data_IF_109302056574
#
_entry.id   IF_109302056574
#
_cell.length_a   1.000
_cell.length_b   1.000
_cell.length_c   1.000
_cell.angle_alpha   90.00
_cell.angle_beta   90.00
_cell.angle_gamma   90.00
#
_symmetry.space_group_name_H-M   'P 1'
#
loop_
_entity.id
_entity.type
_entity.pdbx_description
1 polymer ?
#
# COMPACT_ATOMS: atom_id res chain seq x y z
N UNK A 1 9.77 -8.24 -11.77
CA UNK A 1 11.07 -8.34 -12.36
C UNK A 1 11.95 -8.75 -11.49
N UNK A 2 12.02 -8.34 -10.37
CA UNK A 2 13.40 -8.68 -9.12
C UNK A 2 12.98 -9.87 -8.31
N UNK A 3 12.19 -9.40 -6.95
CA UNK A 3 11.63 -10.28 -6.36
C UNK A 3 10.91 -11.78 -6.71
N UNK A 4 9.98 -11.12 -7.50
CA UNK A 4 9.50 -12.51 -7.62
C UNK A 4 9.96 -14.28 -8.50
N UNK A 5 11.53 -13.40 -9.77
CA UNK A 5 12.47 -14.29 -10.22
C UNK A 5 13.31 -14.75 -8.41
N UNK A 6 13.54 -13.44 -8.07
CA UNK A 6 14.26 -13.83 -6.86
C UNK A 6 14.10 -15.01 -5.89
N UNK A 7 12.72 -15.34 -5.58
CA UNK A 7 11.66 -16.41 -5.10
C UNK A 7 12.17 -17.72 -5.79
N UNK A 8 11.94 -17.73 -6.91
CA UNK A 8 11.80 -18.97 -7.85
C UNK A 8 13.88 -19.16 -7.97
N UNK A 9 14.70 -18.32 -7.80
CA UNK A 9 15.95 -18.82 -7.86
C UNK A 9 16.75 -19.74 -6.58
N UNK A 10 15.98 -19.20 -5.51
CA UNK A 10 16.21 -19.53 -3.97
C UNK A 10 14.71 -21.07 -3.83
N UNK A 11 14.45 -20.87 -4.09
CA UNK A 11 13.47 -22.07 -3.89
C UNK A 11 13.26 -23.17 -4.45
N UNK A 12 13.87 -23.20 -5.57
CA UNK A 12 14.46 -23.65 -6.61
C UNK A 12 16.12 -24.28 -6.88
N UNK A 13 16.72 -23.89 -5.40
CA UNK A 13 18.36 -23.73 -5.71
C UNK A 13 18.64 -25.50 -5.41
N UNK A 14 19.87 -26.17 -6.00
CA UNK A 14 19.97 -27.22 -5.60
C UNK A 14 20.69 -27.39 -4.41
N UNK A 15 20.65 -26.22 -3.41
CA UNK A 15 21.17 -27.01 -1.76
C UNK A 15 19.20 -27.60 -0.98
N UNK A 16 18.69 -27.23 -2.01
CA UNK A 16 16.92 -27.92 -1.67
C UNK A 16 16.58 -29.12 -2.11
N UNK A 17 15.89 -29.92 -1.06
CA UNK A 17 16.02 -31.47 -1.26
C UNK A 17 14.73 -31.07 -2.80
N UNK A 18 14.60 -32.50 -3.17
CA UNK A 18 14.04 -32.25 -5.03
C UNK A 18 12.27 -32.41 -4.65
N UNK A 19 12.05 -32.89 -3.68
CA UNK A 19 11.21 -32.99 -2.52
C UNK A 19 10.84 -32.40 -1.39
N UNK A 20 9.82 -31.46 -1.22
CA UNK A 20 8.55 -30.59 -2.23
C UNK A 20 8.95 -29.86 -3.41
N UNK A 21 10.22 -29.57 -2.61
CA UNK A 21 10.56 -28.04 -3.47
C UNK A 21 10.81 -27.50 -4.98
N UNK A 22 11.37 -29.06 -5.76
CA UNK A 22 11.55 -29.25 -7.09
C UNK A 22 9.82 -29.42 -7.93
N UNK A 23 9.51 -29.78 -6.92
CA UNK A 23 7.67 -30.18 -7.76
C UNK A 23 6.81 -29.73 -7.60
N UNK A 24 6.66 -28.12 -6.48
CA UNK A 24 5.49 -27.56 -6.75
C UNK A 24 5.99 -26.21 -6.92
N UNK A 25 5.35 -25.64 -7.19
CA UNK A 25 6.12 -24.11 -7.96
C UNK A 25 5.10 -23.07 -6.16
N UNK A 26 5.97 -23.49 -4.88
CA UNK A 26 5.92 -22.38 -3.89
C UNK A 26 6.09 -20.79 -4.27
N UNK A 27 6.67 -20.13 -5.33
CA UNK A 27 6.76 -18.85 -5.59
C UNK A 27 5.44 -18.71 -6.21
N UNK A 28 5.17 -19.13 -7.09
CA UNK A 28 4.36 -18.51 -7.45
C UNK A 28 2.44 -18.71 -6.94
N UNK A 29 2.38 -19.82 -6.14
CA UNK A 29 1.71 -20.45 -5.08
C UNK A 29 1.39 -19.34 -4.19
N UNK A 30 2.33 -19.02 -3.44
CA UNK A 30 2.40 -18.28 -2.30
C UNK A 30 2.12 -16.61 -2.79
N UNK A 31 2.57 -16.21 -3.95
CA UNK A 31 1.72 -14.66 -4.67
C UNK A 31 0.51 -14.55 -4.95
N UNK A 32 0.09 -15.85 -5.42
CA UNK A 32 -1.10 -15.32 -5.42
C UNK A 32 -1.93 -15.44 -4.25
N UNK A 33 -1.52 -16.70 -3.49
CA UNK A 33 -2.22 -16.59 -2.32
C UNK A 33 -2.25 -15.23 -1.52
N UNK A 34 -0.64 -14.86 -1.54
CA UNK A 34 -0.66 -12.95 -0.98
C UNK A 34 -1.28 -12.27 -1.50
N UNK A 35 -1.45 -12.13 -2.81
CA UNK A 35 -2.65 -11.25 -3.89
C UNK A 35 -3.84 -11.36 -3.65
N UNK A 36 -4.58 -12.19 -2.97
CA UNK A 36 -5.84 -12.99 -2.86
C UNK A 36 -6.22 -12.69 -1.18
N UNK A 37 -5.23 -12.67 -0.45
CA UNK A 37 -5.18 -12.45 1.19
C UNK A 37 -5.10 -10.78 1.28
N UNK A 38 -4.39 -10.18 0.61
CA UNK A 38 -4.79 -8.76 0.42
C UNK A 38 -5.94 -7.83 0.04
N UNK A 39 -6.50 -8.93 -1.41
CA UNK A 39 -8.01 -8.59 -1.75
C UNK A 39 -8.82 -8.97 -0.47
N UNK A 40 -8.90 -9.67 0.23
CA UNK A 40 -9.38 -9.75 1.47
C UNK A 40 -9.92 -8.73 2.54
N UNK A 41 -8.38 -8.49 2.87
CA UNK A 41 -7.91 -7.20 4.00
C UNK A 41 -8.59 -6.21 3.43
N UNK A 42 -8.01 -5.82 2.43
CA UNK A 42 -8.92 -4.54 1.42
C UNK A 42 -10.74 -4.60 0.85
N UNK A 43 -11.19 -5.47 0.84
CA UNK A 43 -12.42 -5.84 0.64
C UNK A 43 -13.36 -5.61 2.08
N UNK A 44 -12.46 -6.68 3.26
CA UNK A 44 -12.91 -7.29 4.19
C UNK A 44 -12.87 -5.27 5.36
N UNK A 45 -11.75 -4.02 5.15
CA UNK A 45 -11.64 -3.00 5.40
C UNK A 45 -12.92 -2.14 4.56
N UNK A 46 -12.71 -1.91 3.66
CA UNK A 46 -14.12 -1.60 2.74
C UNK A 46 -15.24 -2.15 3.28
N UNK A 47 -15.85 -3.01 3.35
CA UNK A 47 -16.63 -3.44 3.85
C UNK A 47 -17.42 -2.73 5.32
N UNK A 48 -16.46 -2.98 6.23
CA UNK A 48 -16.51 -2.51 8.03
C UNK A 48 -16.63 -1.17 7.85
N UNK A 49 -15.83 -0.70 7.35
CA UNK A 49 -15.94 0.98 6.95
C UNK A 49 -16.92 1.42 6.46
N UNK A 50 -17.99 0.81 5.04
CA UNK A 50 -18.56 1.40 4.29
C UNK A 50 -19.98 1.36 5.55
N UNK A 51 -20.12 -0.01 6.51
CA UNK A 51 -21.01 -0.34 7.53
C UNK A 51 -21.04 0.71 8.19
N UNK A 52 -20.31 0.76 8.77
CA UNK A 52 -19.99 1.89 10.00
C UNK A 52 -20.68 3.26 9.69
N UNK A 53 -19.73 3.57 8.26
CA UNK A 53 -20.09 5.16 8.13
C UNK A 53 -21.52 5.27 7.90
N UNK A 54 -22.57 4.36 7.16
CA UNK A 54 -23.90 3.66 7.30
C UNK A 54 -24.83 3.90 8.61
N UNK A 55 -23.83 2.96 9.40
CA UNK A 55 -24.49 3.26 10.75
C UNK A 55 -24.55 4.23 11.55
N UNK A 56 -23.08 4.98 11.40
CA UNK A 56 -23.19 6.81 12.15
C UNK A 56 -24.25 7.38 11.54
N UNK A 57 -24.28 7.31 9.75
CA UNK A 57 -25.43 8.30 9.17
C UNK A 57 -26.78 7.72 10.08
N UNK A 58 -27.29 7.02 10.38
CA UNK A 58 -28.65 6.32 11.00
C UNK A 58 -28.87 6.76 12.35
N UNK A 59 -27.36 6.61 12.83
CA UNK A 59 -27.69 6.74 14.62
C UNK A 59 -27.04 8.37 14.38
N UNK A 60 -26.80 9.19 14.00
CA UNK A 60 -26.84 11.13 13.82
C UNK A 60 -28.11 11.11 13.36
N UNK A 61 -28.88 10.39 12.52
CA UNK A 61 -30.06 10.94 12.75
C UNK A 61 -30.98 11.11 13.99
N UNK A 62 -30.52 10.30 15.23
CA UNK A 62 -31.49 10.10 16.28
C UNK A 62 -31.06 10.80 18.04
N UNK A 63 -29.27 11.27 17.66
CA UNK A 63 -29.35 11.77 18.92
C UNK A 63 -28.25 13.00 18.58
N UNK A 64 -29.04 14.24 18.72
CA UNK A 64 -28.41 15.23 19.19
C UNK A 64 -28.06 15.23 21.07
N UNK A 65 -26.78 15.41 20.77
CA UNK A 65 -26.13 16.28 22.34
C UNK A 65 -25.19 15.43 23.03
N UNK A 66 -23.87 16.15 22.75
CA UNK A 66 -22.43 16.27 23.79
C UNK A 66 -21.57 15.15 23.94
N UNK A 67 -20.12 15.54 24.06
CA UNK A 67 -18.76 15.45 24.22
C UNK A 67 -18.08 15.26 22.57
N UNK A 68 -17.21 16.37 22.38
CA UNK A 68 -15.81 17.04 23.45
C UNK A 68 -15.51 18.43 22.98
N UNK A 69 -14.93 19.21 24.10
CA UNK A 69 -15.46 20.92 24.14
C UNK A 69 -13.97 21.13 23.07
N UNK A 70 -14.02 22.66 22.58
CA UNK A 70 -13.41 23.34 22.57
C UNK A 70 -13.94 24.84 22.42
N UNK A 71 -13.63 26.09 22.95
CA UNK A 71 -13.57 27.34 22.25
C UNK A 71 -15.11 28.11 22.78
N UNK A 72 -14.80 28.66 23.68
CA UNK A 72 -16.13 29.68 24.08
C UNK A 72 -15.63 31.00 23.10
N UNK A 73 -16.78 31.71 22.68
CA UNK A 73 -16.84 32.77 23.23
C UNK A 73 -18.51 33.41 22.78
N UNK A 74 -19.20 34.66 23.54
CA UNK A 74 -20.34 35.16 23.07
C UNK A 74 -21.54 34.97 23.49
N UNK A 75 -21.98 35.49 24.58
CA UNK A 75 -22.89 36.51 25.48
C UNK A 75 -23.94 36.34 24.16
N UNK A 76 -25.20 36.52 24.99
CA UNK A 76 -26.71 36.61 25.23
C UNK A 76 -27.64 36.25 24.33
N UNK A 77 -28.75 36.15 25.03
CA UNK A 77 -30.34 36.10 24.30
C UNK A 77 -31.46 35.58 23.94
N UNK A 78 -32.34 35.09 24.29
CA UNK A 78 -33.62 35.02 23.44
C UNK A 78 -34.10 33.66 23.78
N UNK A 79 -35.07 33.58 24.64
CA UNK A 79 -36.27 32.55 24.52
C UNK A 79 -37.31 32.56 23.45
N UNK A 80 -37.72 31.45 22.88
CA UNK A 80 -39.33 31.14 22.88
C UNK A 80 -39.37 29.52 22.12
N UNK A 81 -40.54 29.10 22.75
CA UNK A 81 -41.06 27.78 22.10
C UNK A 81 -41.72 28.01 20.53
N UNK A 82 -41.76 26.96 20.11
CA UNK A 82 -43.28 26.66 19.52
C UNK A 82 -42.99 25.54 18.18
N UNK A 83 -44.14 24.53 18.60
CA UNK A 83 -44.12 23.09 18.17
C UNK A 83 -44.78 23.27 16.81
N UNK A 84 -45.05 23.01 15.75
CA UNK A 84 -45.66 22.08 14.73
C UNK A 84 -45.20 21.59 13.54
N UNK A 85 -45.98 20.19 13.37
CA UNK A 85 -45.68 19.48 12.04
C UNK A 85 -46.55 19.85 11.17
N UNK A 86 -45.75 20.33 9.63
CA UNK A 86 -46.29 20.04 8.46
C UNK A 86 -44.82 19.75 7.20
N UNK A 87 -45.42 18.64 6.79
CA UNK A 87 -44.75 17.65 5.30
C UNK A 87 -44.86 18.92 4.53
N UNK A 88 -43.67 19.10 3.77
CA UNK A 88 -43.43 19.86 2.85
C UNK A 88 -42.35 18.61 1.64
N UNK A 89 -42.67 18.25 0.80
CA UNK A 89 -41.59 17.78 0.11
C UNK A 89 -40.08 18.78 -0.52
N UNK A 90 -39.19 18.33 0.28
CA UNK A 90 -37.96 18.66 -0.78
C UNK A 90 -37.07 17.99 -1.28
N UNK A 91 -37.18 17.35 -2.28
CA UNK A 91 -35.92 16.44 -3.22
C UNK A 91 -35.55 17.55 -3.14
N UNK A 92 -33.98 17.18 -3.43
CA UNK A 92 -32.76 18.09 -3.89
C UNK A 92 -31.84 18.66 -2.31
N UNK A 93 -30.36 17.71 -2.68
CA UNK A 93 -28.58 18.07 -2.57
C UNK A 93 -28.45 17.55 -1.09
N UNK A 94 -28.63 16.17 -0.87
CA UNK A 94 -27.95 15.47 0.24
C UNK A 94 -26.99 14.56 -0.44
N UNK A 95 -26.63 14.55 -1.39
CA UNK A 95 -25.73 13.50 -2.12
C UNK A 95 -24.57 13.82 -2.63
N UNK A 96 -24.35 15.06 -2.12
CA UNK A 96 -22.43 15.47 -2.42
C UNK A 96 -21.71 14.94 -1.39
N UNK A 97 -21.53 15.39 -0.03
CA UNK A 97 -20.81 15.24 1.46
C UNK A 97 -20.81 13.95 1.50
N UNK A 98 -21.46 12.63 1.25
CA UNK A 98 -21.11 11.60 1.40
C UNK A 98 -20.51 11.19 0.24
N UNK A 99 -20.30 11.60 -0.68
CA UNK A 99 -19.55 11.19 -1.68
C UNK A 99 -18.23 11.52 -1.45
N UNK A 100 -17.97 12.64 -0.78
CA UNK A 100 -16.52 13.26 -0.63
C UNK A 100 -15.87 12.43 0.07
N UNK A 101 -16.26 12.40 1.57
CA UNK A 101 -15.90 11.67 2.43
C UNK A 101 -15.77 10.08 2.43
N UNK A 102 -16.48 9.34 1.66
CA UNK A 102 -16.49 8.25 1.10
C UNK A 102 -15.23 8.02 0.17
N UNK A 103 -15.05 8.66 -0.21
CA UNK A 103 -13.54 9.06 -1.05
C UNK A 103 -12.54 9.48 -0.58
N UNK A 104 -12.43 10.19 0.08
CA UNK A 104 -11.61 10.58 1.16
C UNK A 104 -10.99 9.41 1.87
N UNK A 105 -11.90 8.57 2.36
CA UNK A 105 -11.63 7.48 3.65
C UNK A 105 -11.11 6.40 2.50
N UNK A 106 -11.26 6.15 1.03
CA UNK A 106 -10.63 5.60 0.01
C UNK A 106 -9.12 5.84 -0.07
N UNK A 107 -9.18 6.87 -0.76
CA UNK A 107 -7.44 7.28 -0.16
C UNK A 107 -6.85 7.00 0.73
N UNK A 108 -7.33 7.22 2.08
CA UNK A 108 -7.22 6.85 3.45
C UNK A 108 -6.62 5.29 3.84
N UNK A 109 -6.80 4.96 3.09
CA UNK A 109 -7.47 3.24 3.11
C UNK A 109 -5.93 2.71 2.42
N UNK A 110 -6.04 2.91 0.95
CA UNK A 110 -5.66 2.54 -0.36
C UNK A 110 -3.67 3.62 0.03
N UNK A 111 -3.86 4.21 0.81
CA UNK A 111 -2.31 5.13 1.32
C UNK A 111 -2.01 4.30 2.64
N UNK A 112 -3.17 3.68 3.69
CA UNK A 112 -2.00 2.99 4.75
C UNK A 112 -1.90 1.12 3.88
N UNK A 113 -2.39 1.02 2.61
CA UNK A 113 -2.19 -0.30 2.62
C UNK A 113 -0.66 -0.82 1.52
N UNK A 114 -1.02 0.53 1.10
CA UNK A 114 0.37 0.85 0.15
C UNK A 114 1.54 0.81 1.33
N UNK A 115 1.59 2.00 2.33
CA UNK A 115 2.37 2.09 2.86
C UNK A 115 2.87 0.80 3.70
N UNK A 116 1.57 0.13 4.21
CA UNK A 116 2.53 -1.28 4.75
C UNK A 116 2.76 -2.23 3.75
N UNK A 117 2.63 -2.50 2.79
CA UNK A 117 2.99 -3.07 1.52
C UNK A 117 4.53 -2.62 0.87
N UNK A 118 4.71 -1.41 1.05
CA UNK A 118 6.21 -0.94 1.22
C UNK A 118 7.24 -1.11 2.31
N UNK A 119 6.74 -1.22 3.51
CA UNK A 119 7.12 -1.31 4.44
C UNK A 119 7.62 -3.18 4.62
N UNK A 120 6.60 -4.04 4.09
CA UNK A 120 7.11 -5.42 4.41
C UNK A 120 8.13 -5.93 3.14
N UNK A 121 7.69 -4.95 2.04
CA UNK A 121 8.95 -5.05 0.63
C UNK A 121 10.11 -4.48 0.91
N UNK A 122 10.34 -3.61 1.27
CA UNK A 122 11.58 -2.61 1.90
C UNK A 122 12.10 -3.62 2.77
N UNK A 123 11.47 -4.25 4.24
CA UNK A 123 12.74 -5.49 4.88
C UNK A 123 12.69 -6.08 3.87
N UNK A 124 12.50 -6.53 3.45
CA UNK A 124 12.88 -8.03 2.37
C UNK A 124 13.78 -8.06 1.55
N UNK A 125 13.48 -6.59 0.81
CA UNK A 125 14.81 -6.31 -0.05
C UNK A 125 16.28 -6.00 0.53
N UNK A 126 15.65 -5.24 1.93
CA UNK A 126 16.66 -4.83 2.88
C UNK A 126 18.06 -5.76 3.46
N UNK A 127 16.86 -6.74 4.01
CA UNK A 127 17.81 -8.15 4.42
C UNK A 127 18.31 -8.98 3.35
N UNK A 128 17.70 -8.87 2.22
CA UNK A 128 18.65 -9.40 1.15
C UNK A 128 19.52 -8.90 0.65
N UNK A 129 19.80 -7.03 0.41
CA UNK A 129 21.10 -6.91 0.18
C UNK A 129 21.91 -6.96 1.62
N UNK A 130 21.81 -6.56 2.80
CA UNK A 130 22.27 -6.77 3.76
C UNK A 130 23.23 -8.27 3.83
N UNK A 131 22.34 -8.93 3.51
CA UNK A 131 23.20 -10.26 3.71
C UNK A 131 23.74 -11.23 2.50
N UNK A 132 23.95 -10.28 1.18
CA UNK A 132 24.66 -10.14 0.04
C UNK A 132 26.11 -10.33 0.50
N UNK A 133 26.97 -11.05 -0.40
CA UNK A 133 28.67 -11.42 -0.16
C UNK A 133 29.29 -10.58 -1.47
N UNK A 134 28.53 -10.15 -2.34
CA UNK A 134 29.51 -9.87 -3.32
C UNK A 134 29.09 -8.46 -3.75
N UNK A 135 30.57 -7.89 -3.58
CA UNK A 135 31.04 -6.56 -3.76
C UNK A 135 30.40 -5.59 -5.01
N UNK A 136 30.69 -6.76 -6.23
CA UNK A 136 30.22 -6.16 -7.41
C UNK A 136 28.57 -6.06 -7.53
N UNK A 137 28.20 -7.27 -6.95
CA UNK A 137 26.10 -7.41 -6.90
C UNK A 137 26.13 -5.53 -6.09
N UNK A 138 26.49 -5.49 -4.93
CA UNK A 138 26.18 -4.93 -3.73
C UNK A 138 26.20 -3.66 -4.22
N UNK A 139 27.05 -2.75 -5.28
CA UNK A 139 27.46 -1.60 -5.78
C UNK A 139 26.24 -1.32 -6.64
N UNK A 140 25.89 -2.35 -7.87
CA UNK A 140 24.91 -2.10 -8.70
C UNK A 140 23.47 -1.78 -8.13
N UNK A 141 23.04 -3.50 -7.07
CA UNK A 141 22.05 -3.10 -6.20
C UNK A 141 22.28 -1.46 -5.64
N UNK A 142 22.56 -1.16 -4.54
CA UNK A 142 22.78 -0.03 -4.40
C UNK A 142 22.13 1.57 -5.35
N UNK A 143 22.81 1.18 -6.31
CA UNK A 143 22.86 2.29 -6.94
C UNK A 143 20.84 2.12 -7.70
N UNK A 144 20.59 0.84 -8.11
CA UNK A 144 19.32 0.41 -8.15
C UNK A 144 18.46 1.19 -7.30
N UNK A 145 18.81 0.31 -6.35
CA UNK A 145 17.59 0.68 -5.13
C UNK A 145 17.18 1.99 -4.96
N UNK A 146 18.73 3.25 -4.67
CA UNK A 146 18.42 4.24 -4.80
C UNK A 146 17.24 4.82 -5.86
N UNK A 147 17.78 4.55 -7.08
CA UNK A 147 16.50 5.08 -8.40
C UNK A 147 15.11 4.36 -7.99
N UNK A 148 15.06 2.99 -7.69
CA UNK A 148 13.55 2.06 -7.12
C UNK A 148 12.92 3.22 -5.85
N UNK A 149 13.41 3.32 -4.80
CA UNK A 149 13.24 4.25 -3.57
C UNK A 149 12.63 5.33 -3.91
N UNK A 150 13.53 6.51 -4.96
CA UNK A 150 12.83 7.40 -5.51
C UNK A 150 11.42 7.42 -5.86
N UNK A 151 11.58 6.47 -6.90
CA UNK A 151 10.11 6.39 -7.86
C UNK A 151 9.13 5.80 -6.83
N UNK A 152 9.29 4.95 -5.75
CA UNK A 152 8.53 4.62 -4.80
C UNK A 152 8.03 5.08 -4.15
N UNK A 153 9.17 5.82 -3.33
CA UNK A 153 8.99 7.28 -2.38
C UNK A 153 7.51 8.72 -3.33
N UNK A 154 8.28 9.00 -4.36
CA UNK A 154 6.93 9.48 -5.37
C UNK A 154 5.27 9.03 -5.75
N UNK A 155 5.67 7.61 -5.66
CA UNK A 155 4.00 7.29 -5.44
C UNK A 155 3.68 7.23 -4.11
N UNK A 156 4.20 6.97 -3.52
CA UNK A 156 3.32 6.84 -1.56
C UNK A 156 3.11 8.51 -1.60
N UNK A 157 3.95 9.36 -1.77
CA UNK A 157 4.07 10.95 -1.58
C UNK A 157 2.65 10.99 -2.30
N UNK A 158 2.33 11.30 -3.24
CA UNK A 158 0.87 11.28 -4.04
C UNK A 158 0.33 11.13 -3.23
N UNK A 159 -0.12 9.58 -2.91
CA UNK A 159 -1.12 9.09 -1.82
C UNK A 159 -1.13 9.71 -0.78
N UNK A 160 -0.51 9.82 0.13
CA UNK A 160 -0.33 11.08 1.21
C UNK A 160 -1.00 11.64 0.81
N UNK A 161 -0.31 12.91 -0.04
CA UNK A 161 -1.42 14.46 -0.98
C UNK A 161 -2.65 14.06 -0.77
N UNK A 162 -3.42 12.65 -1.38
CA UNK A 162 -4.60 12.86 -1.69
C UNK A 162 -5.19 12.30 -0.34
N UNK A 163 -4.85 11.54 0.92
CA UNK A 163 -5.64 11.15 1.74
C UNK A 163 -5.60 12.04 3.06
N UNK A 164 -5.25 13.64 2.96
CA UNK A 164 -5.40 14.44 3.48
C UNK A 164 -5.08 14.28 4.92
N UNK A 165 -4.36 13.90 5.73
CA UNK A 165 -3.78 13.34 6.29
C UNK A 165 -2.96 14.67 7.42
N UNK A 166 -3.43 14.44 8.72
CA UNK A 166 -2.63 15.41 9.82
C UNK A 166 -1.30 15.22 9.50
N UNK A 167 -0.51 16.44 10.06
CA UNK A 167 1.06 16.54 9.37
C UNK A 167 1.81 15.36 10.43
N UNK A 168 1.45 14.91 11.87
CA UNK A 168 1.81 13.58 12.00
C UNK A 168 1.66 12.65 11.65
N UNK A 169 0.82 12.57 10.76
CA UNK A 169 0.47 11.22 10.61
C UNK A 169 1.28 10.78 9.48
N UNK A 170 1.53 12.23 8.38
CA UNK A 170 2.38 12.51 6.91
C UNK A 170 3.67 12.13 7.35
N UNK A 171 4.14 13.08 8.72
CA UNK A 171 5.76 12.57 8.83
C UNK A 171 5.78 10.96 9.26
N UNK A 172 4.46 10.73 10.37
CA UNK A 172 5.06 9.04 10.56
C UNK A 172 5.34 8.09 9.12
N UNK A 173 4.42 8.29 8.44
CA UNK A 173 4.48 7.35 7.42
C UNK A 173 5.64 7.81 6.49
N UNK A 174 6.25 9.01 6.38
CA UNK A 174 7.48 9.02 5.27
C UNK A 174 8.87 8.63 6.38
N UNK A 175 8.75 8.99 7.75
CA UNK A 175 9.70 8.10 8.71
C UNK A 175 9.93 6.67 8.05
N UNK A 176 8.74 6.01 8.40
CA UNK A 176 8.65 4.44 8.71
C UNK A 176 9.80 3.99 6.99
N UNK A 177 8.79 4.89 5.60
CA UNK A 177 9.58 4.61 4.21
C UNK A 177 11.13 5.06 4.61
N UNK A 178 11.10 5.77 4.67
CA UNK A 178 12.63 6.07 5.47
C UNK A 178 13.84 5.61 5.85
N UNK A 179 13.04 4.57 7.17
CA UNK A 179 13.59 4.04 8.55
C UNK A 179 14.14 2.51 7.87
N UNK A 180 12.99 2.17 7.16
CA UNK A 180 12.41 0.58 6.94
C UNK A 180 13.43 -0.27 6.01
N UNK A 181 14.18 0.08 4.87
CA UNK A 181 15.06 -0.58 4.09
C UNK A 181 16.66 -0.43 4.52
N UNK A 182 16.89 1.11 5.20
CA UNK A 182 18.45 0.72 6.56
C UNK A 182 18.06 -0.28 7.23
N UNK A 183 17.33 -0.24 7.82
CA UNK A 183 17.01 -1.35 9.26
C UNK A 183 16.90 -2.62 8.56
N UNK A 184 16.39 -3.75 7.40
CA UNK A 184 16.57 -4.34 6.85
C UNK A 184 17.85 -4.39 6.60
N UNK A 185 18.77 -3.83 5.76
CA UNK A 185 19.95 -4.03 5.66
C UNK A 185 20.85 -4.05 6.81
N UNK A 186 20.50 -3.32 7.71
CA UNK A 186 21.35 -3.64 9.20
C UNK A 186 20.87 -5.16 9.81
N UNK A 187 19.59 -5.55 9.88
CA UNK A 187 19.33 -6.75 9.50
C UNK A 187 20.18 -7.97 9.21
N UNK A 188 20.06 -7.73 7.88
CA UNK A 188 20.81 -8.90 6.72
C UNK A 188 21.94 -8.62 7.21
N UNK A 189 22.78 -7.62 7.59
CA UNK A 189 24.26 -8.13 7.64
C UNK A 189 24.36 -8.28 9.33
N UNK A 190 23.64 -7.88 10.42
CA UNK A 190 23.52 -9.29 11.71
C UNK A 190 23.35 -10.33 11.08
N UNK A 191 22.49 -11.02 10.52
CA UNK A 191 22.18 -12.33 10.31
C UNK A 191 23.45 -12.89 9.09
N UNK A 192 23.80 -12.11 8.55
CA UNK A 192 24.83 -12.86 7.21
C UNK A 192 26.25 -13.06 8.58
N UNK A 193 26.23 -12.61 9.48
CA UNK A 193 27.62 -13.53 10.85
C UNK A 193 27.01 -15.12 11.08
N UNK A 194 25.81 -14.95 11.36
CA UNK A 194 25.24 -16.37 11.63
C UNK A 194 24.48 -17.43 10.94
N UNK A 195 24.20 -16.50 9.22
CA UNK A 195 23.51 -17.14 8.37
C UNK A 195 24.72 -17.60 7.18
N UNK A 196 24.47 -18.41 6.66
CA UNK A 196 25.04 -19.17 5.29
C UNK A 196 24.09 -18.39 4.59
N UNK A 197 24.25 -17.97 3.86
CA UNK A 197 23.50 -17.46 2.77
C UNK A 197 22.50 -19.16 1.65
N UNK A 198 23.32 -19.55 1.29
CA UNK A 198 23.41 -21.05 0.72
C UNK A 198 22.57 -22.20 1.75
N UNK A 199 22.07 -21.67 2.88
CA UNK A 199 21.63 -23.10 4.21
C UNK A 199 19.94 -22.64 3.50
N UNK A 200 19.46 -24.59 3.75
CA UNK A 200 18.24 -24.46 3.37
C UNK A 200 17.31 -23.96 3.72
N UNK A 201 17.04 -23.33 5.31
CA UNK A 201 16.43 -22.28 5.87
C UNK A 201 16.61 -21.38 5.92
N UNK A 202 17.54 -20.58 4.96
CA UNK A 202 17.37 -19.18 4.64
C UNK A 202 16.96 -19.17 2.88
N UNK A 203 17.51 -20.14 2.22
CA UNK A 203 16.77 -20.25 0.98
C UNK A 203 15.44 -19.91 1.24
N UNK A 204 14.69 -21.32 1.82
CA UNK A 204 13.05 -21.35 2.21
C UNK A 204 12.48 -20.00 2.73
N UNK A 205 13.41 -19.29 3.53
CA UNK A 205 12.68 -18.23 4.57
C UNK A 205 12.58 -17.50 3.21
N UNK A 206 13.63 -16.65 3.24
CA UNK A 206 13.95 -15.49 2.08
C UNK A 206 13.30 -15.61 0.59
N UNK A 207 13.14 -17.03 0.14
CA UNK A 207 12.04 -17.00 -1.15
C UNK A 207 10.25 -16.57 -1.07
N UNK A 208 10.26 -17.73 0.37
CA UNK A 208 8.90 -17.43 0.69
C UNK A 208 8.94 -15.96 1.35
N UNK A 209 9.07 -15.17 1.34
CA UNK A 209 8.55 -14.06 1.85
C UNK A 209 8.85 -13.28 0.42
N UNK A 210 10.46 -13.01 -0.59
CA UNK A 210 10.29 -12.64 -1.55
C UNK A 210 8.65 -13.13 -2.52
N UNK A 211 8.14 -14.37 -2.41
CA UNK A 211 7.21 -14.95 -3.11
C UNK A 211 5.86 -13.82 -2.47
N UNK A 212 5.79 -14.01 -1.31
CA UNK A 212 4.37 -13.36 -0.38
C UNK A 212 4.71 -11.66 -0.89
N UNK A 213 5.72 -11.32 -0.79
CA UNK A 213 5.71 -9.37 -1.06
C UNK A 213 5.66 -9.14 -2.88
N UNK A 214 6.12 -10.51 -3.57
CA UNK A 214 5.77 -9.58 -4.79
C UNK A 214 4.27 -10.27 -5.54
N UNK A 215 3.35 -11.28 -4.61
CA UNK A 215 1.37 -11.17 -4.46
C UNK A 215 1.56 -9.51 -4.40
N UNK A 216 1.80 -9.46 -3.25
CA UNK A 216 1.23 -8.18 -2.42
C UNK A 216 1.57 -6.74 -3.34
N UNK A 217 2.39 -6.72 -3.74
CA UNK A 217 3.17 -5.57 -4.84
C UNK A 217 1.94 -5.72 -5.83
N UNK A 218 2.04 -6.53 -6.61
CA UNK A 218 1.40 -6.82 -7.70
C UNK A 218 0.12 -6.40 -7.71
N UNK A 219 -0.70 -7.01 -6.17
CA UNK A 219 -2.01 -6.68 -6.25
C UNK A 219 -2.43 -5.27 -5.99
N UNK A 220 -0.71 -4.34 -4.81
CA UNK A 220 -0.95 -2.99 -5.10
C UNK A 220 -0.66 -1.84 -6.08
N UNK A 221 -0.33 -2.52 -6.89
CA UNK A 221 0.24 -1.84 -8.13
C UNK A 221 -1.43 -1.79 -9.06
N UNK A 222 -1.86 -3.21 -9.38
CA UNK A 222 -2.54 -3.61 -10.76
C UNK A 222 -4.01 -2.77 -9.83
N UNK A 223 -4.19 -3.25 -8.53
CA UNK A 223 -5.61 -2.48 -7.92
C UNK A 223 -5.91 -1.80 -7.12
N UNK A 224 -5.00 -1.60 -6.13
CA UNK A 224 -4.77 -0.19 -5.32
C UNK A 224 -4.64 1.26 -6.38
N UNK A 225 -3.66 1.01 -7.15
CA UNK A 225 -2.70 1.92 -7.79
C UNK A 225 -4.12 2.44 -9.24
N UNK A 226 -3.45 1.36 -10.20
CA UNK A 226 -3.76 1.40 -11.62
C UNK A 226 -5.72 1.69 -11.35
N UNK A 227 -5.68 0.66 -10.90
CA UNK A 227 -6.91 0.25 -11.09
C UNK A 227 -8.28 1.57 -10.75
N UNK A 228 -7.16 1.85 -9.57
CA UNK A 228 -8.16 3.12 -9.21
C UNK A 228 -8.38 4.32 -9.76
N UNK A 229 -7.13 4.80 -9.94
CA UNK A 229 -6.81 5.86 -10.99
C UNK A 229 -7.49 5.86 -11.84
N UNK A 230 -6.96 4.70 -13.04
CA UNK A 230 -7.70 4.67 -14.32
C UNK A 230 -9.30 4.52 -14.41
N UNK A 231 -9.77 3.78 -13.57
CA UNK A 231 -11.03 3.59 -13.47
C UNK A 231 -11.88 4.83 -12.61
N UNK A 232 -11.18 6.14 -12.29
CA UNK A 232 -11.90 7.40 -11.48
C UNK A 232 -12.32 8.23 -12.77
N UNK A 233 -13.32 9.43 -12.00
CA UNK A 233 -14.05 10.13 -13.02
C UNK A 233 -13.13 10.82 -14.24
N UNK A 234 -11.93 11.43 -13.53
CA UNK A 234 -11.55 12.15 -14.37
C UNK A 234 -10.70 11.74 -15.45
N UNK A 235 -10.35 10.26 -15.32
CA UNK A 235 -9.21 9.29 -16.54
C UNK A 235 -10.50 9.05 -17.36
N UNK A 236 -11.66 8.30 -17.32
CA UNK A 236 -12.65 8.25 -17.65
C UNK A 236 -13.38 9.45 -18.81
N UNK A 237 -13.14 10.69 -18.41
CA UNK A 237 -14.26 11.57 -19.10
C UNK A 237 -12.88 11.75 -20.12
N UNK A 238 -11.32 11.87 -20.16
CA UNK A 238 -10.52 11.70 -21.13
C UNK A 238 -9.78 10.86 -21.76
N UNK A 239 -10.11 10.74 -22.75
CA UNK A 239 -9.26 9.42 -23.70
C UNK A 239 -8.25 10.41 -23.78
N UNK A 240 -7.63 11.07 -24.32
CA UNK A 240 -6.15 12.01 -24.34
C UNK A 240 -5.77 11.63 -23.24
N UNK A 241 -5.92 11.83 -22.24
CA UNK A 241 -5.42 11.97 -20.73
C UNK A 241 -5.25 10.66 -20.47
N UNK A 242 -5.86 9.85 -20.87
CA UNK A 242 -5.34 8.57 -20.64
C UNK A 242 -4.89 7.28 -21.14
N UNK A 243 -4.79 7.59 -22.45
CA UNK A 243 -3.67 7.26 -23.64
C UNK A 243 -2.40 7.86 -23.01
N UNK A 244 -2.12 9.24 -22.81
CA UNK A 244 -1.07 9.55 -22.30
C UNK A 244 -0.67 9.06 -20.85
N UNK A 245 -1.59 8.44 -20.17
CA UNK A 245 -1.44 7.79 -18.49
C UNK A 245 -0.67 6.74 -19.00
N UNK A 246 -1.38 5.81 -19.98
CA UNK A 246 -0.69 4.67 -20.75
C UNK A 246 0.56 4.60 -20.57
N UNK A 247 0.79 5.62 -21.63
CA UNK A 247 2.70 5.62 -22.08
C UNK A 247 2.99 5.74 -20.84
N UNK A 248 2.81 6.31 -20.08
CA UNK A 248 3.45 6.92 -18.96
C UNK A 248 3.78 5.78 -17.97
N UNK A 249 2.78 4.87 -17.54
CA UNK A 249 3.21 3.92 -17.33
C UNK A 249 3.79 2.62 -17.65
N UNK A 250 3.67 2.46 -19.09
CA UNK A 250 4.66 1.69 -19.72
C UNK A 250 5.74 2.26 -19.85
N UNK A 251 6.18 3.28 -19.77
CA UNK A 251 7.77 3.61 -19.59
C UNK A 251 8.01 3.63 -18.79
N UNK A 252 7.44 3.81 -17.41
CA UNK A 252 7.76 3.66 -16.06
C UNK A 252 8.04 1.59 -15.72
N UNK A 253 7.22 0.80 -16.36
CA UNK A 253 7.25 -0.57 -15.91
C UNK A 253 8.60 -0.42 -17.13
N UNK A 254 9.01 -0.17 -18.33
CA UNK A 254 9.94 -0.48 -18.70
C UNK A 254 11.46 -0.28 -18.36
N UNK A 255 11.24 1.67 -17.28
CA UNK A 255 12.56 1.48 -16.90
C UNK A 255 12.69 0.71 -15.58
N UNK A 256 11.79 0.50 -14.77
CA UNK A 256 12.29 -0.59 -13.68
C UNK A 256 12.71 -1.94 -14.10
N UNK A 257 12.00 -2.34 -15.33
CA UNK A 257 12.59 -3.31 -15.71
C UNK A 257 13.91 -3.41 -16.08
N UNK A 258 14.41 -2.24 -16.70
CA UNK A 258 16.16 -1.79 -17.35
C UNK A 258 17.18 -1.79 -15.67
N UNK A 259 16.66 -0.87 -15.23
CA UNK A 259 17.11 -1.69 -13.63
C UNK A 259 17.28 -3.07 -13.08
N UNK A 260 16.34 -3.74 -13.19
CA UNK A 260 16.14 -5.13 -12.56
C UNK A 260 17.57 -5.74 -13.60
N UNK A 261 17.82 -4.88 -14.42
CA UNK A 261 19.20 -5.97 -15.37
C UNK A 261 20.49 -5.21 -14.14
N UNK A 262 20.48 -4.76 -13.42
CA UNK A 262 21.72 -4.17 -13.25
C UNK A 262 21.84 -4.01 -11.30
N UNK A 263 20.66 -4.97 -10.87
CA UNK A 263 20.19 -5.35 -9.40
C UNK A 263 20.33 -6.61 -10.04
#
# INVERSE_FOLDING_TARGET
MHVLPDSFDMLWSNCLKENPWHKFPFSGFLAMLSAIATLMVDSLATSLYTKKCKAGVILDSSISVEGDREMQAAVNSGQHDHVHPHHLHHGGVLKAESGDNSQLLRYRVVAMVLELGIVVHSVVIGLSLGASNNTCSIKGLVAALCFHQMFEGMGLGGCILQAEYKLLKKALMVFFFSVTTPFGIALGMALSKTYKENSPNALITVGLLNASSAGLLIYMALVDLLAADFMGPRMQADIKLQIKSYVAVLLGAGGMSVMAKWA
#
